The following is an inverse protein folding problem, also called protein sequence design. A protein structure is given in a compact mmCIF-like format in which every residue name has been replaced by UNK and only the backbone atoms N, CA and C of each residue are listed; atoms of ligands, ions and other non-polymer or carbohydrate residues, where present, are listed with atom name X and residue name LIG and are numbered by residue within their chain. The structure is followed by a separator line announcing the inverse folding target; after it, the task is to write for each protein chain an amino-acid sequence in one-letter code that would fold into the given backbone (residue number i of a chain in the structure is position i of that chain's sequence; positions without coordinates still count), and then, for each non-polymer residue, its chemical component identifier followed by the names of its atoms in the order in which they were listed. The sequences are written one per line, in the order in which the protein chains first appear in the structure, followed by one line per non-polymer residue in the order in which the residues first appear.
data_IF_850450323841
#
_entry.id   IF_850450323841
#
_cell.length_a   1.000
_cell.length_b   1.000
_cell.length_c   1.000
_cell.angle_alpha   90.00
_cell.angle_beta   90.00
_cell.angle_gamma   90.00
#
_symmetry.space_group_name_H-M   'P 1'
#
loop_
_entity.id
_entity.type
_entity.pdbx_description
1 polymer ?
#
# COMPACT_ATOMS: atom_id res chain seq x y z
N UNK A 1 4.00 2.85 -0.17
CA UNK A 1 4.57 2.01 -0.34
C UNK A 1 5.27 1.21 1.12
N UNK A 2 4.86 0.15 1.22
CA UNK A 2 5.22 -0.54 2.72
C UNK A 2 6.39 -1.02 2.78
N UNK A 3 7.11 -0.64 4.15
CA UNK A 3 8.55 -1.56 3.94
C UNK A 3 8.83 -1.95 5.32
N UNK A 4 9.09 -2.50 5.75
CA UNK A 4 10.03 -2.76 7.62
C UNK A 4 10.61 -1.57 8.22
N UNK A 5 11.07 -1.31 7.34
CA UNK A 5 12.10 -0.12 8.03
C UNK A 5 13.14 0.63 6.74
N UNK A 6 13.70 2.06 7.22
CA UNK A 6 14.25 2.62 5.85
C UNK A 6 14.90 1.81 4.97
N UNK A 7 15.88 1.00 5.74
CA UNK A 7 16.87 0.42 4.89
C UNK A 7 16.30 -0.44 3.84
N UNK A 8 14.79 -1.10 4.03
CA UNK A 8 14.18 -1.65 3.44
C UNK A 8 13.54 -0.93 1.49
N UNK A 9 13.52 0.70 2.11
CA UNK A 9 13.17 1.67 0.92
C UNK A 9 14.03 1.65 -0.17
N UNK A 10 13.63 1.05 -1.29
CA UNK A 10 14.14 1.28 -2.61
C UNK A 10 13.43 2.40 -3.21
N UNK A 11 14.71 2.67 -4.23
CA UNK A 11 14.66 4.28 -4.56
C UNK A 11 13.94 5.06 -3.69
N UNK A 12 14.35 5.47 -2.86
CA UNK A 12 13.50 6.40 -1.73
C UNK A 12 13.81 8.04 -1.93
N UNK A 13 15.23 8.04 -2.56
CA UNK A 13 15.33 9.58 -2.45
C UNK A 13 14.84 9.58 -3.81
N UNK A 14 14.86 9.11 -5.40
CA UNK A 14 14.10 9.23 -6.81
C UNK A 14 13.16 9.62 -6.29
N UNK A 15 12.47 8.79 -6.02
CA UNK A 15 10.72 9.02 -5.36
C UNK A 15 10.73 10.19 -4.67
N UNK A 16 11.27 10.34 -4.04
CA UNK A 16 11.42 12.05 -3.29
C UNK A 16 11.49 12.96 -4.15
N UNK A 17 12.47 13.13 -5.51
CA UNK A 17 13.11 13.68 -6.13
C UNK A 17 11.75 14.10 -7.22
N UNK A 18 11.03 12.99 -7.47
CA UNK A 18 9.71 12.96 -8.52
C UNK A 18 8.72 13.60 -7.86
N UNK A 19 8.26 13.14 -6.00
CA UNK A 19 7.40 14.32 -6.26
C UNK A 19 7.65 15.70 -5.71
N UNK A 20 8.64 16.36 -5.50
CA UNK A 20 9.20 17.67 -5.65
C UNK A 20 9.21 18.10 -6.91
N UNK A 21 9.33 17.20 -8.06
CA UNK A 21 9.36 18.20 -9.32
C UNK A 21 7.88 18.26 -10.03
N UNK A 22 6.94 16.78 -9.83
CA UNK A 22 5.66 17.09 -10.48
C UNK A 22 4.94 17.20 -9.29
N UNK A 23 3.94 18.30 -9.07
CA UNK A 23 2.71 18.69 -8.52
C UNK A 23 1.42 17.54 -8.17
N UNK A 24 1.26 17.06 -9.49
CA UNK A 24 0.50 16.24 -9.51
C UNK A 24 1.12 14.30 -8.52
N UNK A 25 2.12 14.01 -8.26
CA UNK A 25 2.41 13.01 -7.72
C UNK A 25 3.16 13.30 -6.46
N UNK A 26 2.64 12.33 -5.39
CA UNK A 26 3.41 12.47 -4.18
C UNK A 26 3.39 10.93 -3.83
N UNK A 27 4.89 10.66 -2.62
CA UNK A 27 5.00 9.72 -2.72
C UNK A 27 5.07 9.78 -0.75
N UNK A 28 4.42 8.55 -0.45
CA UNK A 28 4.11 8.26 0.74
C UNK A 28 4.93 7.07 1.19
N UNK A 29 5.66 6.80 1.76
CA UNK A 29 6.16 5.64 2.57
C UNK A 29 5.46 5.67 3.78
N UNK A 30 5.70 4.12 3.90
CA UNK A 30 4.98 3.79 5.31
C UNK A 30 5.91 2.75 5.60
N UNK A 31 6.44 2.54 7.69
CA UNK A 31 7.27 1.81 7.73
C UNK A 31 6.48 1.24 8.98
N UNK A 32 6.34 -0.26 8.91
CA UNK A 32 5.59 -0.96 9.90
C UNK A 32 6.58 -1.25 11.39
N UNK A 33 7.87 -1.17 11.11
CA UNK A 33 8.78 -2.08 12.02
C UNK A 33 9.98 -0.80 12.17
N UNK A 34 9.60 0.22 11.88
CA UNK A 34 10.94 1.67 12.12
C UNK A 34 10.37 1.67 13.57
N UNK A 35 12.15 1.61 13.89
CA UNK A 35 12.18 2.12 15.90
C UNK A 35 11.07 3.24 15.88
N UNK A 36 11.13 3.49 17.18
CA UNK A 36 10.35 4.88 17.64
C UNK A 36 11.38 5.87 17.87
N UNK A 37 12.40 5.30 18.42
CA UNK A 37 13.67 6.34 18.52
C UNK A 37 14.42 6.62 17.18
N UNK A 38 14.13 6.14 16.18
CA UNK A 38 14.72 6.43 14.60
C UNK A 38 14.59 8.03 13.91
N UNK A 39 15.21 8.56 13.35
CA UNK A 39 15.17 10.09 12.59
C UNK A 39 14.16 9.81 11.79
N UNK A 40 13.48 8.46 11.67
CA UNK A 40 12.03 8.67 10.51
C UNK A 40 10.89 9.54 10.97
N UNK A 41 10.54 10.50 9.98
CA UNK A 41 9.17 11.07 10.37
C UNK A 41 8.42 11.12 9.06
N UNK A 42 8.34 10.33 8.69
CA UNK A 42 7.33 9.69 7.24
C UNK A 42 5.89 8.93 8.31
N UNK A 43 5.16 8.27 7.65
CA UNK A 43 4.01 7.63 7.89
C UNK A 43 5.05 6.12 8.50
N UNK A 44 4.61 5.81 9.75
CA UNK A 44 4.81 4.47 10.43
C UNK A 44 3.65 3.66 10.84
N UNK A 45 3.57 2.65 10.25
CA UNK A 45 2.66 1.76 10.43
C UNK A 45 2.56 1.02 8.77
N UNK A 46 1.23 0.48 8.64
CA UNK A 46 0.84 -0.80 7.39
C UNK A 46 0.68 0.49 5.95
N UNK A 47 0.94 0.35 4.60
CA UNK A 47 1.10 1.00 3.86
C UNK A 47 -1.08 1.16 3.22
N UNK A 48 -1.68 0.52 3.86
CA UNK A 48 -3.14 0.78 3.53
C UNK A 48 -3.58 1.58 4.27
N UNK A 49 -3.29 2.07 5.97
CA UNK A 49 -3.30 2.84 6.73
C UNK A 49 -2.75 3.96 5.89
N UNK A 50 -1.16 4.18 5.69
CA UNK A 50 -0.93 5.39 5.14
C UNK A 50 -1.85 5.90 3.67
N UNK A 51 -2.36 4.98 3.28
CA UNK A 51 -3.26 5.37 1.96
C UNK A 51 -4.64 6.28 2.69
N UNK A 52 -5.78 5.34 3.45
CA UNK A 52 -6.65 6.07 4.06
C UNK A 52 -5.77 7.20 5.04
N UNK A 53 -5.08 7.84 5.36
CA UNK A 53 -4.97 9.08 5.98
C UNK A 53 -4.36 9.83 4.98
N UNK A 54 -3.85 9.77 3.60
CA UNK A 54 -3.72 10.27 2.84
C UNK A 54 -4.73 10.84 1.34
N UNK A 55 -5.50 10.19 1.60
CA UNK A 55 -7.04 10.16 0.50
C UNK A 55 -8.34 10.49 1.88
N UNK A 56 -7.83 10.82 2.96
CA UNK A 56 -8.94 11.03 4.06
C UNK A 56 -10.04 9.59 4.25
N UNK A 57 -9.79 8.39 3.68
CA UNK A 57 -10.40 7.53 3.61
C UNK A 57 -12.13 7.77 2.60
N UNK A 58 -11.57 8.31 1.47
CA UNK A 58 -12.56 8.83 0.06
C UNK A 58 -11.66 8.65 -1.19
N UNK A 59 -11.99 7.41 -1.72
CA UNK A 59 -11.01 7.20 -2.42
C UNK A 59 -11.80 7.37 -4.45
N UNK A 60 -13.16 7.73 -3.97
CA UNK A 60 -13.86 8.08 -4.91
C UNK A 60 -13.43 8.50 -6.31
N UNK A 61 -13.85 8.09 -7.36
CA UNK A 61 -12.86 8.67 -8.78
C UNK A 61 -11.33 8.22 -9.08
N UNK A 62 -11.24 7.57 -8.11
CA UNK A 62 -9.32 6.99 -8.19
C UNK A 62 -9.57 5.76 -9.20
N UNK A 63 -8.27 5.45 -9.43
CA UNK A 63 -8.22 3.90 -9.73
C UNK A 63 -6.82 3.12 -8.67
N UNK A 64 -6.58 2.36 -8.09
CA UNK A 64 -6.29 1.64 -7.12
C UNK A 64 -5.50 0.58 -8.06
N UNK A 65 -3.36 0.85 -8.05
CA UNK A 65 -2.88 -0.68 -8.63
C UNK A 65 -2.19 -0.93 -7.63
N UNK A 66 -2.50 -2.14 -7.20
CA UNK A 66 -1.90 -3.15 -6.20
C UNK A 66 -0.57 -4.25 -6.36
N UNK A 67 0.77 -4.17 -5.96
CA UNK A 67 1.24 -5.18 -5.98
C UNK A 67 1.97 -5.29 -4.50
N UNK A 68 2.11 -6.91 -4.03
CA UNK A 68 2.75 -7.55 -3.11
C UNK A 68 2.00 -8.84 -2.51
N UNK A 69 2.17 -9.23 -1.44
CA UNK A 69 2.00 -9.90 -0.57
C UNK A 69 0.46 -10.54 0.07
N UNK A 70 0.09 -11.62 -0.10
CA UNK A 70 -1.54 -11.65 -0.44
C UNK A 70 -2.53 -11.15 1.10
N UNK A 71 -1.59 -11.11 2.12
CA UNK A 71 -1.68 -10.27 3.67
C UNK A 71 -2.34 -8.56 3.38
N UNK A 72 -1.11 -8.32 2.66
CA UNK A 72 -1.19 -6.72 2.35
C UNK A 72 -2.25 -6.76 0.87
N UNK A 73 -2.73 -7.24 0.31
CA UNK A 73 -3.58 -7.33 -0.81
C UNK A 73 -4.85 -6.84 -0.26
N UNK A 74 -5.17 -7.87 0.84
CA UNK A 74 -6.71 -8.30 1.27
C UNK A 74 -6.47 -7.00 2.40
N UNK A 75 -5.82 -6.40 2.58
CA UNK A 75 -5.97 -5.27 3.60
C UNK A 75 -5.98 -3.75 2.99
N UNK A 76 -5.17 -3.60 2.00
CA UNK A 76 -5.60 -2.74 0.77
C UNK A 76 -6.58 -2.80 0.31
N UNK A 77 -7.27 -3.74 0.11
CA UNK A 77 -8.91 -3.69 -0.69
C UNK A 77 -9.87 -3.62 0.39
N UNK A 78 -10.12 -4.26 1.72
CA UNK A 78 -10.30 -4.00 2.12
C UNK A 78 -10.86 -2.71 3.09
N UNK A 79 -9.39 -1.53 2.57
CA UNK A 79 -9.43 0.01 3.42
C UNK A 79 -10.11 0.30 1.86
N UNK A 80 -9.47 0.13 1.02
CA UNK A 80 -10.19 1.06 -0.51
C UNK A 80 -11.41 0.54 -0.54
N UNK A 81 -12.23 -0.40 -0.40
CA UNK A 81 -14.00 -0.44 -0.27
C UNK A 81 -14.52 0.46 0.77
N UNK A 82 -13.80 0.05 2.03
CA UNK A 82 -14.28 1.28 2.99
C UNK A 82 -14.31 2.51 2.78
N UNK A 83 -13.36 3.27 2.30
CA UNK A 83 -13.11 4.36 1.20
C UNK A 83 -14.31 4.68 -0.25
N UNK A 84 -14.73 3.78 -0.42
CA UNK A 84 -15.75 3.52 -1.67
C UNK A 84 -15.31 3.25 -3.01
N UNK A 85 -13.96 2.63 -2.92
CA UNK A 85 -13.57 2.22 -3.97
C UNK A 85 -13.68 0.89 -4.19
N UNK A 86 -14.43 0.32 -5.28
CA UNK A 86 -14.63 -1.05 -5.42
C UNK A 86 -14.14 -1.35 -7.25
N UNK A 87 -14.33 -2.98 -6.65
CA UNK A 87 -13.83 -3.82 -7.40
C UNK A 87 -13.07 -3.87 -8.95
N UNK A 88 -14.34 -2.95 -9.65
CA UNK A 88 -14.05 -2.53 -11.18
C UNK A 88 -12.27 -1.25 -11.48
N UNK A 89 -12.22 -0.72 -10.28
CA UNK A 89 -11.14 0.43 -10.21
C UNK A 89 -10.20 -0.28 -9.18
N UNK A 90 -9.96 -1.35 -8.76
CA UNK A 90 -9.30 -1.89 -8.22
C UNK A 90 -8.04 -3.28 -8.92
N UNK A 91 -6.91 -3.01 -9.68
CA UNK A 91 -6.13 -3.86 -10.16
C UNK A 91 -4.96 -4.57 -9.61
N UNK A 92 -4.47 -5.25 -9.53
CA UNK A 92 -3.81 -6.24 -8.56
C UNK A 92 -2.81 -7.06 -9.17
N UNK A 93 -1.51 -7.11 -8.82
CA UNK A 93 -0.67 -8.18 -9.18
C UNK A 93 -0.19 -9.07 -7.52
N UNK A 94 -0.65 -10.26 -7.40
CA UNK A 94 -0.47 -11.23 -6.21
C UNK A 94 0.90 -12.10 -6.83
N UNK A 95 1.89 -11.64 -5.74
CA UNK A 95 3.07 -11.99 -5.88
C UNK A 95 3.12 -13.37 -4.68
N UNK A 96 3.43 -14.46 -5.30
CA UNK A 96 3.47 -16.05 -4.19
C UNK A 96 5.05 -15.37 -3.87
N UNK A 97 5.29 -15.93 -2.17
CA UNK A 97 6.40 -16.45 -1.65
C UNK A 97 6.41 -18.07 -1.52
N UNK A 98 7.09 -18.53 -1.17
CA UNK A 98 6.79 -20.12 -0.80
C UNK A 98 6.54 -19.93 0.51
N UNK A 99 6.21 -19.16 1.35
CA UNK A 99 5.45 -19.30 2.84
C UNK A 99 4.02 -18.72 2.68
N UNK A 100 3.76 -18.21 1.21
CA UNK A 100 2.39 -17.59 0.91
C UNK A 100 1.22 -18.88 0.43
N UNK A 101 2.02 -19.74 0.00
CA UNK A 101 1.61 -21.23 -0.92
C UNK A 101 0.42 -21.86 0.17
N UNK A 102 0.89 -21.50 1.34
CA UNK A 102 -0.32 -22.30 2.06
C UNK A 102 -1.60 -21.75 2.33
N UNK A 103 -1.54 -20.70 2.56
CA UNK A 103 -3.28 -19.42 2.72
C UNK A 103 -3.88 -19.11 0.90
N UNK A 104 -3.99 -19.99 -0.01
CA UNK A 104 -4.24 -19.82 -1.41
C UNK A 104 -6.10 -20.20 -1.34
N UNK A 105 -7.25 -19.02 -0.85
CA UNK A 105 -8.23 -18.56 -0.06
C UNK A 105 -8.04 -17.22 0.06
N UNK A 106 -8.45 -16.92 -0.65
CA UNK A 106 -9.33 -14.97 -0.07
C UNK A 106 -10.77 -15.00 -0.38
N UNK A 107 -11.50 -15.03 0.56
CA UNK A 107 -12.80 -15.04 0.94
C UNK A 107 -13.46 -14.07 -0.18
N UNK A 108 -12.99 -13.33 -0.31
CA UNK A 108 -13.69 -11.68 -0.74
C UNK A 108 -13.92 -12.17 -2.04
N UNK A 109 -13.18 -12.68 -3.05
CA UNK A 109 -13.65 -12.86 -4.47
C UNK A 109 -14.44 -14.26 -4.76
N UNK A 110 -15.59 -14.39 -4.65
CA UNK A 110 -16.19 -15.23 -5.54
C UNK A 110 -15.84 -15.22 -6.97
N UNK A 111 -14.92 -16.56 -7.63
CA UNK A 111 -14.71 -16.71 -8.85
C UNK A 111 -16.13 -15.55 -9.76
N UNK A 112 -15.66 -15.23 -11.02
CA UNK A 112 -16.15 -15.36 -12.29
C UNK A 112 -15.79 -16.37 -12.96
#
# INVERSE_FOLDING_TARGET
YGQRNRAELYYHDEFLALAAKHPNFTYVPALSDEPADSGWDGFRGYVHEAATAHFDNDFRGHKAYLCGPPLMIDACITALMQGRLFERDIFMEKFFSAADVQQVRSPLFKKI
#
